data_IF_206720931647
#
_entry.id   IF_206720931647
#
_cell.length_a   1.000
_cell.length_b   1.000
_cell.length_c   1.000
_cell.angle_alpha   90.00
_cell.angle_beta   90.00
_cell.angle_gamma   90.00
#
_symmetry.space_group_name_H-M   'P 1'
#
loop_
_entity.id
_entity.type
_entity.pdbx_description
1 polymer ?
#
# COMPACT_ATOMS: atom_id res chain seq x y z
N UNK A 1 40.35 -36.23 8.50
CA UNK A 1 40.68 -37.19 9.71
C UNK A 1 39.59 -37.79 10.48
N UNK A 2 39.90 -38.69 10.32
CA UNK A 2 38.14 -39.08 10.76
C UNK A 2 38.29 -39.70 12.49
N UNK A 3 38.95 -38.86 13.49
CA UNK A 3 39.45 -39.32 14.71
C UNK A 3 37.81 -38.83 15.59
N UNK A 4 36.91 -39.41 15.64
CA UNK A 4 35.90 -39.41 16.73
C UNK A 4 36.03 -40.77 17.84
N UNK A 5 35.67 -40.65 19.08
CA UNK A 5 35.79 -41.50 19.57
C UNK A 5 34.44 -42.05 19.89
N UNK A 6 33.90 -43.08 19.80
CA UNK A 6 32.57 -43.76 20.16
C UNK A 6 32.71 -44.15 22.09
N UNK A 7 31.47 -44.00 22.52
CA UNK A 7 31.07 -43.79 23.84
C UNK A 7 29.59 -44.41 24.06
N UNK A 8 29.56 -45.42 24.88
CA UNK A 8 28.77 -46.17 25.38
C UNK A 8 28.23 -45.62 27.00
N UNK A 9 27.61 -44.58 27.04
CA UNK A 9 27.12 -44.46 28.45
C UNK A 9 25.42 -44.99 28.99
N UNK A 10 25.34 -44.94 30.59
CA UNK A 10 23.74 -44.78 30.92
C UNK A 10 22.23 -44.47 30.01
N UNK A 11 22.66 -43.12 28.80
CA UNK A 11 22.13 -42.22 28.15
C UNK A 11 21.93 -42.95 26.65
N UNK A 12 22.23 -43.95 26.34
CA UNK A 12 23.03 -44.69 24.98
C UNK A 12 24.11 -43.80 23.66
N UNK A 13 23.92 -44.81 22.84
CA UNK A 13 25.11 -44.36 22.04
C UNK A 13 25.89 -43.18 21.62
N UNK A 14 26.89 -42.89 22.59
CA UNK A 14 27.09 -41.56 21.96
C UNK A 14 28.34 -41.18 21.08
N UNK A 15 28.29 -40.26 19.55
CA UNK A 15 29.65 -39.71 19.06
C UNK A 15 29.73 -38.71 19.14
N UNK A 16 31.15 -38.54 19.97
CA UNK A 16 31.92 -37.50 19.72
C UNK A 16 33.29 -36.65 18.59
N UNK A 17 32.96 -35.81 17.95
CA UNK A 17 34.07 -35.63 16.73
C UNK A 17 35.14 -34.94 18.07
N UNK A 18 36.65 -34.90 17.32
CA UNK A 18 37.37 -34.34 17.90
C UNK A 18 37.57 -32.40 17.35
N UNK A 19 36.51 -31.76 17.35
CA UNK A 19 36.12 -30.66 16.69
C UNK A 19 36.05 -29.48 18.38
N UNK A 20 36.58 -28.43 18.65
CA UNK A 20 35.94 -27.31 19.25
C UNK A 20 34.47 -26.84 19.72
N UNK A 21 34.59 -27.17 20.89
CA UNK A 21 33.41 -27.21 21.94
C UNK A 21 31.94 -26.83 21.25
N UNK A 22 31.13 -28.18 21.67
CA UNK A 22 29.82 -28.13 20.92
C UNK A 22 29.32 -29.37 20.05
N UNK A 23 30.30 -29.89 19.27
CA UNK A 23 30.07 -30.95 18.96
C UNK A 23 29.60 -32.53 19.33
N UNK A 24 28.70 -32.37 19.95
CA UNK A 24 27.43 -33.32 20.15
C UNK A 24 25.90 -33.57 19.68
N UNK A 25 26.41 -34.46 18.98
CA UNK A 25 25.14 -35.37 18.26
C UNK A 25 24.44 -36.29 18.33
N UNK A 26 23.17 -36.14 19.21
CA UNK A 26 22.74 -37.80 19.49
C UNK A 26 21.81 -37.23 18.65
N UNK A 27 21.77 -38.72 17.79
CA UNK A 27 20.66 -39.32 16.62
C UNK A 27 19.64 -39.89 18.12
N UNK A 28 18.34 -39.63 17.59
CA UNK A 28 17.09 -40.21 17.78
C UNK A 28 17.04 -41.49 17.52
N UNK A 29 17.07 -42.46 18.70
CA UNK A 29 16.92 -43.75 18.84
C UNK A 29 16.24 -44.20 17.62
N UNK A 30 15.09 -43.71 16.85
CA UNK A 30 14.05 -44.30 15.61
C UNK A 30 14.85 -43.94 15.11
N UNK A 31 16.05 -42.86 14.05
CA UNK A 31 16.87 -43.18 13.20
C UNK A 31 17.73 -44.05 13.42
N UNK A 32 17.98 -45.05 14.01
CA UNK A 32 18.98 -46.46 14.18
C UNK A 32 18.36 -47.70 13.85
N UNK A 33 17.09 -47.80 14.12
CA UNK A 33 16.05 -48.53 14.94
C UNK A 33 14.87 -48.79 13.10
N UNK A 34 14.89 -48.17 12.38
CA UNK A 34 14.04 -47.88 11.53
C UNK A 34 12.56 -47.89 11.79
N UNK A 35 12.30 -46.99 12.85
CA UNK A 35 10.79 -46.40 13.09
C UNK A 35 10.72 -45.11 12.95
N UNK A 36 9.73 -44.44 12.80
CA UNK A 36 9.44 -43.04 12.45
C UNK A 36 9.77 -42.01 13.49
N UNK A 37 11.10 -41.49 13.25
CA UNK A 37 11.51 -40.69 14.66
C UNK A 37 11.57 -38.94 14.23
N UNK A 38 11.00 -38.34 15.18
CA UNK A 38 10.83 -36.71 15.25
C UNK A 38 12.59 -36.46 15.31
N UNK A 39 13.41 -36.00 13.84
CA UNK A 39 14.41 -35.49 13.79
C UNK A 39 14.50 -34.19 14.45
N UNK A 40 13.19 -33.00 14.85
CA UNK A 40 13.04 -32.02 15.47
C UNK A 40 14.48 -32.20 16.86
N UNK A 41 15.60 -31.16 16.70
CA UNK A 41 16.19 -30.83 17.35
C UNK A 41 15.97 -29.90 18.06
N UNK A 42 14.93 -30.59 19.16
CA UNK A 42 14.50 -29.60 20.29
C UNK A 42 16.16 -28.54 20.74
N UNK A 43 16.07 -27.37 20.77
CA UNK A 43 17.27 -26.56 21.03
C UNK A 43 17.27 -26.64 22.39
N UNK A 44 18.21 -27.26 23.09
CA UNK A 44 18.74 -27.51 23.85
C UNK A 44 20.36 -26.61 24.23
N UNK A 45 19.73 -24.80 25.10
CA UNK A 45 20.51 -24.14 25.38
C UNK A 45 22.01 -24.74 25.81
N UNK A 46 23.17 -24.35 24.91
CA UNK A 46 24.16 -25.06 24.79
C UNK A 46 25.09 -26.40 24.21
N UNK A 47 23.77 -27.19 23.33
CA UNK A 47 24.06 -28.08 22.59
C UNK A 47 24.52 -27.54 21.28
N UNK A 48 25.32 -26.99 21.24
CA UNK A 48 26.65 -26.14 19.92
C UNK A 48 25.26 -26.11 18.44
N UNK A 49 24.36 -26.49 18.31
CA UNK A 49 23.18 -25.93 17.19
C UNK A 49 22.77 -24.72 17.60
N UNK A 50 23.57 -23.50 16.97
CA UNK A 50 23.23 -22.44 16.48
C UNK A 50 23.83 -20.96 17.48
N UNK A 51 24.62 -21.71 18.90
CA UNK A 51 25.52 -20.81 19.50
C UNK A 51 26.20 -19.75 18.56
N UNK A 52 25.77 -18.74 18.26
CA UNK A 52 26.04 -17.38 17.60
C UNK A 52 26.82 -16.78 18.79
N UNK A 53 28.15 -16.72 18.94
CA UNK A 53 28.95 -16.06 19.95
C UNK A 53 28.64 -14.52 20.34
N UNK A 54 28.38 -13.92 21.25
CA UNK A 54 27.84 -12.58 21.55
C UNK A 54 28.18 -11.84 20.81
N UNK A 55 29.30 -11.76 19.91
CA UNK A 55 30.05 -11.09 18.87
C UNK A 55 29.80 -10.95 17.68
N UNK A 56 29.26 -12.24 16.86
CA UNK A 56 29.00 -12.47 16.26
C UNK A 56 27.11 -12.02 16.16
N UNK A 57 26.60 -12.07 17.17
CA UNK A 57 25.20 -11.36 17.74
C UNK A 57 24.94 -10.21 17.75
N UNK A 58 26.38 -9.48 18.32
CA UNK A 58 26.16 -7.86 18.10
C UNK A 58 26.95 -7.32 17.24
N UNK A 59 27.80 -7.97 15.88
CA UNK A 59 27.97 -8.10 14.85
C UNK A 59 26.19 -8.21 13.91
N UNK A 60 25.59 -9.08 13.91
CA UNK A 60 24.70 -9.20 12.85
C UNK A 60 23.55 -8.13 13.81
N UNK A 61 23.51 -7.90 14.67
CA UNK A 61 22.61 -6.47 15.16
C UNK A 61 22.92 -5.04 14.85
N UNK A 62 24.42 -5.11 14.36
CA UNK A 62 24.83 -3.43 14.18
C UNK A 62 24.56 -3.37 12.78
N UNK A 63 24.64 -4.72 11.99
CA UNK A 63 24.32 -4.53 10.48
C UNK A 63 22.77 -4.56 9.91
N UNK A 64 22.52 -5.00 11.12
CA UNK A 64 20.59 -5.19 10.49
C UNK A 64 19.96 -3.52 10.61
N UNK A 65 20.88 -3.07 11.66
CA UNK A 65 20.01 -1.26 11.87
C UNK A 65 20.60 -0.26 10.44
N UNK A 66 21.25 -0.76 9.45
CA UNK A 66 21.81 0.19 8.60
C UNK A 66 20.32 0.24 7.39
N UNK A 67 19.74 1.50 8.17
CA UNK A 67 18.46 1.61 7.08
C UNK A 67 18.57 2.45 6.24
N UNK A 68 18.57 2.47 4.98
CA UNK A 68 19.23 3.15 3.43
C UNK A 68 17.74 3.93 3.36
N UNK A 69 17.23 5.14 2.58
CA UNK A 69 16.56 5.84 2.23
C UNK A 69 15.66 4.77 1.19
N UNK A 70 16.03 4.02 0.75
CA UNK A 70 15.51 2.92 -0.03
C UNK A 70 14.62 2.14 0.29
N UNK A 71 15.20 1.53 1.83
CA UNK A 71 14.61 0.39 2.53
C UNK A 71 14.52 0.78 3.85
N UNK A 72 13.38 1.42 4.30
CA UNK A 72 12.88 1.48 6.13
C UNK A 72 12.75 0.80 6.78
N UNK A 73 13.93 0.46 7.59
CA UNK A 73 13.77 -0.83 8.56
C UNK A 73 12.65 -1.00 9.26
N UNK A 74 12.23 -1.86 8.71
CA UNK A 74 11.08 -2.85 9.52
C UNK A 74 11.60 -3.20 10.99
N UNK A 75 10.46 -3.33 12.19
CA UNK A 75 10.91 -4.10 13.44
C UNK A 75 11.08 -4.93 13.51
N UNK A 76 12.12 -5.69 13.05
CA UNK A 76 12.74 -7.28 13.79
C UNK A 76 12.77 -7.22 14.91
N UNK A 77 11.52 -7.92 15.81
CA UNK A 77 11.87 -8.42 16.99
C UNK A 77 12.56 -9.39 16.92
N UNK A 78 13.98 -8.97 17.61
CA UNK A 78 15.27 -9.77 18.10
C UNK A 78 14.86 -10.77 18.99
N UNK A 79 13.83 -11.25 18.96
CA UNK A 79 13.14 -12.45 20.23
C UNK A 79 11.97 -13.71 19.25
N UNK A 80 13.06 -14.55 18.93
CA UNK A 80 11.87 -15.59 18.84
C UNK A 80 11.37 -16.39 19.59
N UNK A 81 10.35 -16.97 19.91
CA UNK A 81 10.02 -17.66 20.80
C UNK A 81 8.51 -16.80 22.06
N UNK A 82 8.27 -15.93 21.97
CA UNK A 82 7.48 -14.95 22.76
C UNK A 82 5.76 -15.42 22.45
N UNK A 83 5.82 -16.48 21.79
CA UNK A 83 4.29 -16.56 21.63
C UNK A 83 4.30 -18.26 22.06
N UNK A 84 4.05 -18.71 23.69
CA UNK A 84 3.95 -19.72 24.49
C UNK A 84 3.28 -21.01 23.71
N UNK A 85 2.38 -20.77 22.43
CA UNK A 85 1.57 -22.23 22.08
C UNK A 85 1.41 -21.56 20.84
N UNK A 86 2.64 -21.61 19.72
CA UNK A 86 2.91 -22.02 18.34
C UNK A 86 3.96 -22.59 17.51
N UNK A 87 3.38 -23.56 17.12
CA UNK A 87 4.18 -24.89 16.16
C UNK A 87 5.10 -23.59 14.61
N UNK A 88 6.43 -24.09 14.61
CA UNK A 88 7.35 -24.05 13.40
C UNK A 88 6.71 -23.03 12.06
N UNK A 89 5.65 -23.93 11.73
CA UNK A 89 4.76 -23.93 10.64
C UNK A 89 3.50 -22.51 10.75
N UNK A 90 3.37 -21.91 11.79
CA UNK A 90 1.99 -21.43 12.00
C UNK A 90 3.12 -19.59 11.84
N UNK A 91 4.21 -19.48 12.44
CA UNK A 91 5.26 -18.31 12.33
C UNK A 91 5.34 -18.07 10.69
N UNK A 92 5.82 -18.72 9.62
CA UNK A 92 5.81 -18.63 7.99
C UNK A 92 4.19 -18.67 7.54
N UNK A 93 3.04 -19.57 7.78
CA UNK A 93 1.94 -18.57 7.31
C UNK A 93 1.60 -17.36 7.88
N UNK A 94 2.09 -16.85 8.86
CA UNK A 94 1.68 -15.64 9.48
C UNK A 94 2.73 -14.06 8.85
N UNK A 95 3.59 -14.84 8.53
CA UNK A 95 4.29 -13.64 8.06
C UNK A 95 4.24 -13.61 6.42
N UNK A 96 3.63 -14.81 5.74
CA UNK A 96 3.67 -14.55 4.61
C UNK A 96 1.83 -14.05 4.55
N UNK A 97 0.86 -13.98 5.19
CA UNK A 97 -0.24 -13.47 4.98
C UNK A 97 -0.24 -12.20 5.74
N UNK A 98 0.43 -11.88 6.78
CA UNK A 98 0.62 -9.74 7.54
C UNK A 98 1.59 -9.24 6.54
N UNK A 99 2.80 -9.09 5.92
CA UNK A 99 3.64 -8.59 5.13
C UNK A 99 3.11 -8.43 3.71
N UNK A 100 1.68 -8.70 3.30
CA UNK A 100 1.18 -8.69 1.98
C UNK A 100 0.23 -7.94 1.71
N UNK A 101 -0.66 -7.67 2.64
CA UNK A 101 -1.72 -6.90 3.06
C UNK A 101 -1.75 -5.65 3.81
N UNK A 102 -1.04 -4.66 3.48
CA UNK A 102 -1.60 -3.25 3.78
C UNK A 102 -2.94 -3.73 3.08
N UNK A 103 -4.03 -3.80 3.55
CA UNK A 103 -5.55 -4.09 2.81
C UNK A 103 -5.75 -2.72 2.49
N UNK A 104 -6.33 -2.67 1.67
CA UNK A 104 -6.55 -1.39 0.96
C UNK A 104 -7.88 -0.51 2.19
N UNK A 105 -7.61 0.57 2.34
CA UNK A 105 -8.07 1.11 3.66
C UNK A 105 -9.18 1.33 3.54
N UNK A 106 -9.98 0.79 1.73
CA UNK A 106 -11.49 0.96 1.38
C UNK A 106 -11.88 -0.16 0.96
N UNK A 107 -13.69 -0.70 0.77
CA UNK A 107 -13.95 -1.02 -0.52
C UNK A 107 -13.74 -0.31 -1.59
N UNK A 108 -13.66 -1.41 -2.87
CA UNK A 108 -13.90 -0.90 -3.92
C UNK A 108 -15.48 -0.39 -3.93
N UNK A 109 -15.93 1.01 -4.43
CA UNK A 109 -17.07 0.87 -4.64
C UNK A 109 -17.41 2.37 -5.99
N UNK A 110 -18.17 2.12 -6.53
CA UNK A 110 -17.90 2.94 -7.82
C UNK A 110 -19.69 4.17 -7.63
N UNK A 111 -19.31 5.56 -7.60
CA UNK A 111 -20.43 6.02 -7.52
C UNK A 111 -21.02 6.61 -9.05
N UNK A 112 -22.19 6.39 -8.62
CA UNK A 112 -23.38 7.07 -9.96
C UNK A 112 -24.05 7.82 -9.54
N UNK A 113 -23.91 8.83 -10.56
CA UNK A 113 -24.83 10.40 -10.19
C UNK A 113 -26.10 10.24 -9.26
N UNK A 114 -26.86 9.19 -9.90
CA UNK A 114 -27.88 9.06 -8.88
C UNK A 114 -27.71 8.85 -7.64
N UNK A 115 -26.30 8.48 -7.46
CA UNK A 115 -26.19 8.11 -5.53
C UNK A 115 -25.73 9.38 -5.05
N UNK A 116 -25.99 10.02 -5.74
CA UNK A 116 -24.49 12.24 -5.36
C UNK A 116 -25.12 13.26 -5.62
N UNK A 117 -26.67 12.44 -6.62
CA UNK A 117 -27.03 13.76 -7.27
C UNK A 117 -28.33 14.00 -7.41
N UNK A 118 -29.38 15.02 -7.68
CA UNK A 118 -30.50 15.13 -7.83
C UNK A 118 -30.57 15.06 -9.00
N UNK A 119 -31.26 14.95 -9.78
CA UNK A 119 -31.71 15.27 -11.05
C UNK A 119 -32.46 16.38 -11.30
N UNK A 120 -32.05 17.78 -12.08
CA UNK A 120 -33.43 18.76 -12.06
C UNK A 120 -33.26 18.28 -14.02
N UNK A 121 -34.84 18.40 -14.09
CA UNK A 121 -35.69 17.91 -15.46
C UNK A 121 -35.54 19.38 -15.90
N UNK A 122 -35.64 20.35 -15.31
CA UNK A 122 -35.47 22.08 -16.28
C UNK A 122 -34.29 22.15 -16.66
N UNK A 123 -33.40 21.88 -16.55
CA UNK A 123 -31.72 22.51 -16.64
C UNK A 123 -31.68 20.80 -17.51
N UNK A 124 -31.69 19.49 -17.03
CA UNK A 124 -31.13 18.52 -17.91
C UNK A 124 -29.93 18.03 -16.90
N UNK A 125 -29.94 18.78 -15.89
CA UNK A 125 -28.58 18.52 -14.90
C UNK A 125 -28.83 17.44 -13.59
N UNK A 126 -27.58 16.93 -13.45
CA UNK A 126 -27.70 16.17 -12.17
C UNK A 126 -26.76 17.64 -10.84
N UNK A 127 -27.32 18.11 -10.19
CA UNK A 127 -27.23 18.52 -8.69
C UNK A 127 -26.40 18.26 -7.88
N UNK A 128 -25.06 18.23 -7.66
CA UNK A 128 -24.94 17.18 -6.50
C UNK A 128 -25.68 17.74 -4.93
N UNK A 129 -25.77 16.76 -4.08
CA UNK A 129 -26.55 16.92 -3.02
C UNK A 129 -26.18 17.59 -2.00
N UNK A 130 -24.88 17.59 -1.20
CA UNK A 130 -24.37 17.71 -0.61
C UNK A 130 -22.84 17.10 -0.61
N UNK A 131 -21.81 17.83 0.33
CA UNK A 131 -20.46 17.31 0.03
C UNK A 131 -20.10 15.93 -0.02
N UNK A 132 -19.23 15.73 -1.15
CA UNK A 132 -19.03 14.19 -1.04
C UNK A 132 -17.17 14.01 -1.11
N UNK A 133 -17.11 12.61 -0.41
CA UNK A 133 -15.24 12.34 -0.32
C UNK A 133 -15.17 10.71 -1.05
N UNK A 134 -14.45 11.09 -1.95
CA UNK A 134 -14.16 9.96 -2.98
C UNK A 134 -12.77 8.94 -2.24
N UNK A 135 -12.95 8.30 -1.44
CA UNK A 135 -11.53 7.53 -0.95
C UNK A 135 -10.96 6.80 -2.19
N UNK A 136 -9.68 6.69 -1.78
CA UNK A 136 -8.26 5.92 -3.00
C UNK A 136 -8.77 4.89 -3.73
N UNK A 137 -10.04 4.22 -2.77
CA UNK A 137 -10.35 2.92 -3.57
C UNK A 137 -11.64 3.09 -4.82
N UNK A 138 -11.95 3.77 -4.58
CA UNK A 138 -13.73 4.40 -4.89
C UNK A 138 -13.55 5.08 -6.24
N UNK A 139 -14.58 5.53 -6.96
CA UNK A 139 -14.26 5.87 -8.40
C UNK A 139 -15.48 6.45 -8.27
N UNK A 140 -15.57 7.81 -8.83
CA UNK A 140 -16.80 8.50 -9.54
C UNK A 140 -17.01 8.37 -10.66
N UNK A 141 -18.40 7.57 -11.35
CA UNK A 141 -17.82 8.15 -13.19
C UNK A 141 -19.53 8.75 -13.81
N UNK A 142 -19.06 10.21 -14.27
CA UNK A 142 -20.02 11.05 -15.10
C UNK A 142 -20.00 10.22 -16.52
N UNK A 143 -21.14 9.88 -16.50
CA UNK A 143 -20.89 8.93 -17.61
C UNK A 143 -21.51 9.98 -18.60
N UNK A 144 -21.54 9.66 -20.41
CA UNK A 144 -21.90 10.56 -21.56
C UNK A 144 -23.43 10.55 -21.26
N UNK A 145 -23.95 11.74 -22.01
CA UNK A 145 -24.94 12.74 -21.95
C UNK A 145 -25.56 12.80 -20.56
N UNK A 146 -24.91 13.12 -19.96
CA UNK A 146 -25.11 13.46 -18.44
C UNK A 146 -24.33 14.58 -18.15
N UNK A 147 -24.90 15.84 -17.04
CA UNK A 147 -24.00 16.95 -16.80
C UNK A 147 -24.08 17.33 -14.89
N UNK A 148 -23.15 16.82 -14.56
CA UNK A 148 -22.84 16.98 -13.36
C UNK A 148 -22.72 18.20 -12.39
N UNK A 149 -23.48 18.82 -12.12
CA UNK A 149 -23.08 20.41 -11.49
C UNK A 149 -22.90 20.49 -10.09
N UNK A 150 -21.58 20.91 -9.62
CA UNK A 150 -21.19 20.82 -8.26
C UNK A 150 -21.81 22.18 -8.13
N UNK A 151 -23.10 22.84 -7.03
CA UNK A 151 -23.25 23.95 -6.87
C UNK A 151 -22.00 25.20 -5.66
N UNK A 152 -22.78 25.86 -6.01
CA UNK A 152 -21.56 26.97 -4.84
C UNK A 152 -21.96 26.52 -3.46
N UNK A 153 -21.03 26.48 -2.84
CA UNK A 153 -21.70 26.07 -1.14
C UNK A 153 -21.04 24.33 -0.78
N UNK A 154 -20.76 23.27 -1.77
CA UNK A 154 -20.92 22.33 -2.07
C UNK A 154 -19.47 21.86 -2.74
N UNK A 155 -18.39 20.79 -1.62
CA UNK A 155 -17.16 20.41 -2.53
C UNK A 155 -17.52 18.74 -2.42
N UNK A 156 -16.41 18.67 -3.31
CA UNK A 156 -15.94 17.21 -3.42
C UNK A 156 -14.58 16.95 -3.44
N UNK A 157 -14.35 16.12 -2.43
CA UNK A 157 -12.90 15.84 -2.30
C UNK A 157 -12.36 14.21 -2.88
N UNK A 158 -11.90 14.33 -3.73
CA UNK A 158 -11.43 13.27 -4.76
C UNK A 158 -10.11 12.33 -3.95
N UNK A 159 -9.90 11.67 -3.38
CA UNK A 159 -8.67 11.10 -3.20
C UNK A 159 -8.55 9.63 -3.91
N UNK A 160 -9.80 9.39 -4.56
CA UNK A 160 -9.58 8.01 -5.77
C UNK A 160 -9.94 8.36 -6.89
N UNK A 161 -10.44 8.51 -7.31
CA UNK A 161 -10.90 8.30 -9.24
C UNK A 161 -11.97 9.10 -9.49
N UNK A 162 -11.45 10.35 -10.33
CA UNK A 162 -12.80 10.65 -10.96
C UNK A 162 -12.71 10.63 -12.42
N UNK A 163 -13.68 10.13 -13.02
CA UNK A 163 -13.63 9.79 -14.60
C UNK A 163 -14.38 10.78 -15.75
N UNK A 164 -14.51 11.48 -16.00
CA UNK A 164 -15.63 12.36 -16.72
C UNK A 164 -15.64 12.06 -17.99
N UNK A 165 -16.91 11.85 -18.33
CA UNK A 165 -16.95 11.52 -20.01
C UNK A 165 -17.52 12.56 -20.73
N UNK A 166 -18.30 13.47 -19.94
CA UNK A 166 -19.20 14.14 -20.56
C UNK A 166 -19.03 15.81 -19.43
N UNK A 167 -20.26 16.18 -18.78
CA UNK A 167 -20.06 17.97 -18.62
C UNK A 167 -19.45 17.80 -16.70
N UNK A 168 -18.73 18.05 -16.42
CA UNK A 168 -18.48 18.33 -15.04
C UNK A 168 -18.58 20.29 -15.02
N UNK A 169 -19.70 20.65 -14.16
CA UNK A 169 -19.62 21.96 -14.41
C UNK A 169 -18.88 22.07 -12.60
N UNK A 170 -17.99 22.99 -12.08
CA UNK A 170 -17.88 23.52 -11.08
C UNK A 170 -18.38 24.89 -10.91
N UNK A 171 -18.84 24.99 -9.94
CA UNK A 171 -19.64 26.25 -9.24
C UNK A 171 -19.05 26.54 -7.56
N UNK A 172 -18.87 25.06 -7.12
CA UNK A 172 -18.32 25.11 -6.07
C UNK A 172 -17.07 25.04 -5.68
N UNK A 173 -16.86 23.70 -4.88
CA UNK A 173 -15.22 23.06 -5.00
C UNK A 173 -14.74 21.88 -5.23
N UNK A 174 -13.61 21.67 -5.67
CA UNK A 174 -13.30 20.58 -6.21
C UNK A 174 -12.04 20.62 -5.49
N UNK A 175 -11.51 19.63 -4.77
CA UNK A 175 -10.39 18.96 -3.74
C UNK A 175 -9.85 17.91 -4.16
N UNK A 176 -8.38 18.01 -4.97
CA UNK A 176 -7.82 16.56 -5.85
C UNK A 176 -6.84 16.64 -5.22
N UNK A 177 -6.75 14.80 -4.66
CA UNK A 177 -4.90 14.48 -4.10
C UNK A 177 -5.13 13.03 -4.71
N UNK A 178 -6.01 12.67 -5.76
CA UNK A 178 -6.35 11.49 -5.94
C UNK A 178 -6.03 11.63 -7.80
N UNK A 179 -6.72 10.79 -8.84
CA UNK A 179 -7.08 10.72 -10.24
C UNK A 179 -7.94 11.32 -10.54
N UNK A 180 -7.86 12.96 -11.62
CA UNK A 180 -9.04 13.40 -12.29
C UNK A 180 -8.77 13.07 -13.63
N UNK A 181 -9.16 12.22 -14.13
CA UNK A 181 -9.68 11.70 -15.63
C UNK A 181 -10.50 12.42 -16.69
N UNK A 182 -10.23 13.31 -17.65
CA UNK A 182 -11.23 14.42 -18.17
C UNK A 182 -10.98 13.52 -19.57
N UNK A 183 -11.74 12.48 -20.07
CA UNK A 183 -11.70 12.15 -21.18
C UNK A 183 -11.62 12.70 -22.48
N UNK A 184 -11.83 12.27 -23.77
CA UNK A 184 -11.32 12.84 -24.64
C UNK A 184 -13.07 13.81 -24.99
N UNK A 185 -14.48 13.31 -24.46
CA UNK A 185 -15.27 13.88 -24.80
C UNK A 185 -15.83 15.04 -23.67
N UNK A 186 -14.81 14.66 -23.06
CA UNK A 186 -15.12 15.14 -21.41
C UNK A 186 -14.83 16.63 -21.47
N UNK A 187 -15.62 17.71 -21.11
CA UNK A 187 -15.61 18.94 -20.90
C UNK A 187 -15.45 19.27 -18.95
N UNK A 188 -14.42 19.82 -18.75
CA UNK A 188 -14.68 20.73 -17.16
C UNK A 188 -14.91 22.12 -17.27
N UNK A 189 -15.80 22.30 -16.72
CA UNK A 189 -16.19 23.86 -16.92
C UNK A 189 -16.22 24.51 -15.29
N UNK A 190 -14.96 24.60 -15.30
CA UNK A 190 -14.44 25.94 -13.81
C UNK A 190 -14.86 27.18 -13.68
N UNK A 191 -16.08 27.39 -13.29
CA UNK A 191 -16.94 28.63 -13.78
C UNK A 191 -16.40 29.98 -13.05
N UNK A 192 -17.05 31.35 -13.35
CA UNK A 192 -16.13 32.39 -12.33
C UNK A 192 -16.14 32.34 -10.52
N UNK A 193 -17.01 31.33 -9.98
CA UNK A 193 -17.03 31.29 -8.41
C UNK A 193 -16.35 29.71 -8.05
N UNK A 194 -16.22 29.51 -9.07
CA UNK A 194 -15.81 27.56 -9.17
C UNK A 194 -14.32 27.54 -8.68
N UNK A 195 -14.01 26.71 -7.61
CA UNK A 195 -12.17 26.47 -7.23
C UNK A 195 -12.07 25.13 -7.67
N UNK A 196 -11.16 24.68 -8.76
CA UNK A 196 -10.48 23.35 -8.85
C UNK A 196 -9.25 23.65 -7.88
N UNK A 197 -8.62 22.84 -6.58
CA UNK A 197 -7.32 22.11 -6.45
C UNK A 197 -7.00 21.36 -6.51
N UNK A 198 -5.63 21.22 -6.73
CA UNK A 198 -4.80 19.89 -7.23
C UNK A 198 -3.82 19.59 -6.36
N UNK A 199 -4.04 19.33 -5.30
CA UNK A 199 -3.02 19.31 -3.84
C UNK A 199 -2.47 17.97 -3.84
N UNK A 200 -1.27 17.56 -4.88
CA UNK A 200 -0.53 16.31 -4.90
C UNK A 200 -0.89 15.26 -6.09
N UNK A 201 -2.64 15.71 -6.48
CA UNK A 201 -3.69 14.87 -7.16
C UNK A 201 -2.75 14.66 -8.93
N UNK A 202 -3.46 14.45 -9.55
CA UNK A 202 -3.30 14.19 -10.94
C UNK A 202 -4.36 14.59 -11.82
N UNK A 203 -4.32 15.38 -12.60
CA UNK A 203 -5.58 15.87 -13.59
C UNK A 203 -5.09 15.44 -15.11
N UNK A 204 -5.28 14.22 -15.25
CA UNK A 204 -5.26 14.14 -17.35
C UNK A 204 -6.29 14.95 -17.73
N UNK A 205 -6.21 15.42 -18.96
CA UNK A 205 -6.85 16.04 -19.51
C UNK A 205 -6.59 15.47 -20.96
N UNK A 206 -7.98 14.78 -21.80
CA UNK A 206 -7.75 14.73 -22.80
C UNK A 206 -9.05 15.09 -23.66
N UNK A 207 -9.84 15.87 -23.18
CA UNK A 207 -10.69 16.55 -23.38
C UNK A 207 -10.65 18.33 -23.47
N UNK A 208 -11.29 19.03 -23.02
CA UNK A 208 -11.68 20.55 -22.38
C UNK A 208 -11.50 20.95 -21.08
N UNK A 209 -10.70 21.51 -20.91
CA UNK A 209 -11.01 22.71 -19.64
C UNK A 209 -11.11 24.10 -19.77
N UNK A 210 -12.42 24.37 -19.19
CA UNK A 210 -12.10 25.49 -19.31
C UNK A 210 -12.84 26.41 -18.19
N UNK A 211 -11.64 27.19 -17.85
CA UNK A 211 -11.31 28.04 -16.43
C UNK A 211 -11.26 29.58 -16.82
N UNK A 212 -13.09 29.90 -16.13
CA UNK A 212 -13.05 30.93 -16.32
C UNK A 212 -13.08 31.22 -14.46
N UNK A 213 -12.94 30.56 -13.42
CA UNK A 213 -12.95 30.71 -12.39
C UNK A 213 -11.37 30.74 -11.53
N UNK A 214 -10.99 29.74 -10.78
CA UNK A 214 -9.65 29.37 -9.80
C UNK A 214 -9.23 27.98 -10.06
N UNK A 215 -8.37 27.76 -10.78
CA UNK A 215 -7.36 26.44 -10.93
C UNK A 215 -6.17 26.51 -9.90
N UNK A 216 -6.42 25.85 -8.95
CA UNK A 216 -4.30 25.92 -8.30
C UNK A 216 -3.75 24.41 -8.06
N UNK A 217 -2.60 24.24 -9.25
CA UNK A 217 -2.12 23.13 -8.61
C UNK A 217 -1.01 23.41 -7.90
N UNK A 218 -1.45 22.74 -6.72
CA UNK A 218 -0.72 22.48 -5.74
C UNK A 218 0.51 21.39 -5.42
N UNK A 219 1.51 21.62 -5.73
CA UNK A 219 2.42 20.26 -5.78
C UNK A 219 1.56 18.60 -6.81
N UNK A 220 0.36 19.19 -7.52
CA UNK A 220 0.27 17.80 -8.43
C UNK A 220 0.86 18.33 -9.79
N UNK A 221 0.12 17.53 -10.69
CA UNK A 221 1.00 17.56 -12.01
C UNK A 221 -1.05 17.24 -12.48
N UNK A 222 -0.96 18.71 -14.00
CA UNK A 222 -1.59 18.44 -14.53
C UNK A 222 -1.17 17.68 -15.59
N UNK A 223 -1.84 17.11 -16.18
CA UNK A 223 -1.62 16.39 -17.58
C UNK A 223 -2.22 16.75 -18.93
N UNK A 224 -1.43 17.80 -19.67
CA UNK A 224 -2.60 18.01 -20.95
C UNK A 224 -1.93 17.67 -22.47
N UNK A 225 -1.63 16.47 -22.39
CA UNK A 225 -0.64 16.06 -23.81
C UNK A 225 -2.00 15.74 -24.29
N UNK A 226 -3.59 15.81 -24.16
CA UNK A 226 -4.14 15.00 -25.46
C UNK A 226 -5.51 16.20 -25.98
N UNK A 227 -5.76 17.18 -24.70
CA UNK A 227 -6.68 18.38 -24.24
C UNK A 227 -6.14 19.65 -24.58
N UNK A 228 -7.65 20.56 -24.34
CA UNK A 228 -7.37 21.70 -24.00
C UNK A 228 -7.82 22.58 -23.04
N UNK A 229 -6.47 23.03 -22.27
CA UNK A 229 -7.27 24.14 -21.64
C UNK A 229 -7.07 25.76 -22.04
N UNK A 230 -8.37 26.32 -21.53
CA UNK A 230 -8.66 27.77 -22.12
C UNK A 230 -9.00 28.54 -20.74
N UNK A 231 -9.24 29.74 -21.28
CA UNK A 231 -9.34 31.06 -19.89
C UNK A 231 -8.42 31.59 -18.93
N UNK A 232 -8.51 31.36 -17.62
CA UNK A 232 -7.50 31.88 -16.66
C UNK A 232 -6.64 30.72 -16.86
N UNK A 233 -4.80 31.11 -16.71
CA UNK A 233 -4.02 30.25 -16.53
C UNK A 233 -4.49 29.28 -15.33
N UNK A 234 -4.04 27.95 -14.95
CA UNK A 234 -3.88 27.30 -13.89
C UNK A 234 -2.94 28.30 -12.89
N UNK A 235 -2.99 28.79 -11.71
CA UNK A 235 -2.01 28.97 -11.30
C UNK A 235 -0.78 27.76 -10.55
N UNK A 236 0.39 27.79 -11.08
CA UNK A 236 1.02 26.31 -10.92
C UNK A 236 2.10 26.60 -10.04
N UNK A 237 1.80 26.33 -9.11
CA UNK A 237 3.15 25.85 -7.71
C UNK A 237 3.65 24.38 -8.09
N UNK A 238 2.86 23.48 -8.92
CA UNK A 238 3.09 22.24 -9.34
C UNK A 238 3.13 22.25 -10.75
N UNK A 239 3.37 20.76 -11.38
CA UNK A 239 3.85 20.71 -12.67
C UNK A 239 2.31 20.87 -14.21
N UNK A 240 2.65 21.76 -14.87
CA UNK A 240 2.00 21.46 -16.13
C UNK A 240 2.41 20.78 -17.27
N UNK A 241 2.03 19.95 -17.81
CA UNK A 241 2.24 19.47 -19.02
C UNK A 241 1.50 19.76 -20.06
N UNK A 242 2.09 20.52 -20.92
CA UNK A 242 1.47 20.21 -22.77
C UNK A 242 1.52 19.49 -23.53
#
# INVERSE_FOLDING_TARGET
MPNGNFWVGAGGFNYKRSSGAGARRNFALGVITGIPANVDNKYVPGAGVGASSIANRRARLIRSTSCTGRYPCNRSFARLGLQHNGNANNYAVNWYLNDRLSSPTCLPFTYTLSNIATFDSTHNVWMLKQNLSISICQTLIIPLDNNLVIPNGLTITNNGTITNNEFLIVLGRVINTGTINNNANGYIGNRSVGFIINQGGMINNNGEIQNDGTINNSGGTINNSGGTITGNQPNPTGTIIN
#
